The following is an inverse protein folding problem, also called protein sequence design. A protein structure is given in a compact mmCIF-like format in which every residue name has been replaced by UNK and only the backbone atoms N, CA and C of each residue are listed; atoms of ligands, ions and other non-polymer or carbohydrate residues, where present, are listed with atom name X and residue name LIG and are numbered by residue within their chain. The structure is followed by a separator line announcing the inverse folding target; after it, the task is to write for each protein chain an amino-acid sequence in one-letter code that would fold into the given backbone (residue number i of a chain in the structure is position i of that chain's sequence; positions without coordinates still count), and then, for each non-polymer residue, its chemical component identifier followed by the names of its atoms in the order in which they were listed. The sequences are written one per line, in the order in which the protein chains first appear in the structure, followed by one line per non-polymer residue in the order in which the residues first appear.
data_IF_362940706616
#
_entry.id   IF_362940706616
#
_cell.length_a   1.000
_cell.length_b   1.000
_cell.length_c   1.000
_cell.angle_alpha   90.00
_cell.angle_beta   90.00
_cell.angle_gamma   90.00
#
_symmetry.space_group_name_H-M   'P 1'
#
loop_
_entity.id
_entity.type
_entity.pdbx_description
1 polymer ?
#
# COMPACT_ATOMS: atom_id res chain seq x y z
N UNK A 1 -14.78 14.65 -9.98
CA UNK A 1 -15.35 13.34 -9.24
C UNK A 1 -15.84 12.44 -9.98
N UNK A 2 -15.87 11.21 -9.97
CA UNK A 2 -16.03 10.38 -10.64
C UNK A 2 -17.52 10.24 -10.83
N UNK A 3 -18.54 10.11 -11.59
CA UNK A 3 -19.84 9.50 -12.06
C UNK A 3 -20.65 8.73 -11.37
N UNK A 4 -20.02 8.10 -9.86
CA UNK A 4 -20.68 7.00 -9.18
C UNK A 4 -20.43 5.97 -9.64
N UNK A 5 -19.98 5.52 -10.87
CA UNK A 5 -20.24 4.71 -11.35
C UNK A 5 -19.52 3.34 -10.65
N UNK A 6 -18.04 3.58 -10.07
CA UNK A 6 -17.41 3.25 -9.55
C UNK A 6 -18.21 2.54 -8.17
N UNK A 7 -19.26 3.12 -7.45
CA UNK A 7 -20.36 2.57 -6.51
C UNK A 7 -21.22 2.06 -6.75
N UNK A 8 -21.71 1.22 -8.59
CA UNK A 8 -22.77 0.89 -8.58
C UNK A 8 -22.50 -0.79 -8.66
N UNK A 9 -23.83 -1.31 -8.25
CA UNK A 9 -23.90 -3.04 -8.71
C UNK A 9 -22.79 -3.76 -8.00
N UNK A 10 -22.28 -4.55 -7.91
CA UNK A 10 -21.48 -5.18 -7.45
C UNK A 10 -20.23 -5.50 -7.71
N UNK A 11 -19.81 -4.50 -6.81
CA UNK A 11 -17.90 -3.80 -6.82
C UNK A 11 -17.04 -4.74 -6.59
N UNK A 12 -17.20 -5.80 -5.84
CA UNK A 12 -16.61 -6.69 -5.37
C UNK A 12 -16.43 -7.95 -7.00
N UNK A 13 -17.47 -8.11 -7.41
CA UNK A 13 -17.63 -8.85 -8.61
C UNK A 13 -16.76 -8.29 -9.75
N UNK A 14 -17.00 -6.74 -10.24
CA UNK A 14 -16.87 -6.32 -11.07
C UNK A 14 -14.94 -5.70 -10.47
N UNK A 15 -14.65 -5.60 -9.81
CA UNK A 15 -13.02 -5.68 -9.11
C UNK A 15 -12.43 -6.84 -10.04
N UNK A 16 -12.47 -8.46 -9.77
CA UNK A 16 -12.49 -9.36 -9.89
C UNK A 16 -12.39 -9.57 -11.19
N UNK A 17 -13.61 -8.84 -12.23
CA UNK A 17 -13.39 -9.39 -13.54
C UNK A 17 -12.37 -8.11 -14.38
N UNK A 18 -12.76 -6.93 -14.19
CA UNK A 18 -11.05 -6.12 -14.09
C UNK A 18 -9.85 -6.76 -14.92
N UNK A 19 -9.88 -7.15 -13.41
CA UNK A 19 -8.62 -8.02 -12.88
C UNK A 19 -8.65 -9.37 -13.96
N UNK A 20 -9.64 -10.16 -14.33
CA UNK A 20 -9.25 -11.55 -15.01
C UNK A 20 -8.89 -11.06 -16.63
N UNK A 21 -9.49 -9.78 -16.85
CA UNK A 21 -9.90 -8.97 -17.98
C UNK A 21 -8.26 -8.79 -18.57
N UNK A 22 -7.49 -8.37 -17.66
CA UNK A 22 -5.88 -8.19 -17.28
C UNK A 22 -5.14 -9.44 -17.32
N UNK A 23 -5.82 -10.56 -17.82
CA UNK A 23 -4.69 -11.95 -17.37
C UNK A 23 -4.08 -12.45 -16.09
N UNK A 24 -4.96 -11.87 -14.26
CA UNK A 24 -4.52 -11.87 -14.00
C UNK A 24 -5.05 -13.58 -13.15
N UNK A 25 -5.17 -14.16 -12.07
CA UNK A 25 -5.62 -14.90 -11.46
C UNK A 25 -6.14 -14.47 -9.97
N UNK A 26 -5.62 -13.31 -9.34
CA UNK A 26 -5.79 -12.55 -8.64
C UNK A 26 -5.19 -11.25 -8.39
N UNK A 27 -5.79 -10.52 -7.78
CA UNK A 27 -6.04 -9.01 -7.49
C UNK A 27 -4.59 -9.05 -6.88
N UNK A 28 -3.97 -9.85 -5.78
CA UNK A 28 -2.75 -9.40 -5.48
C UNK A 28 -1.96 -9.69 -6.50
N UNK A 29 -2.01 -10.90 -7.45
CA UNK A 29 -0.84 -11.08 -8.40
C UNK A 29 -0.84 -10.21 -9.43
N UNK A 30 -1.72 -9.40 -9.84
CA UNK A 30 -2.08 -8.37 -10.26
C UNK A 30 -0.80 -6.80 -10.16
N UNK A 31 -1.24 -7.15 -8.22
CA UNK A 31 -0.49 -5.85 -8.08
C UNK A 31 0.92 -6.32 -7.41
N UNK A 32 1.30 -7.23 -7.83
CA UNK A 32 2.43 -7.86 -7.47
C UNK A 32 3.50 -7.71 -8.38
N UNK A 33 2.88 -7.33 -9.66
CA UNK A 33 3.67 -7.46 -11.09
C UNK A 33 3.58 -5.81 -11.26
N UNK A 34 3.13 -5.08 -10.48
CA UNK A 34 3.19 -3.35 -10.30
C UNK A 34 3.85 -2.88 -8.79
N UNK A 35 4.99 -3.28 -8.91
CA UNK A 35 5.49 -2.87 -7.18
C UNK A 35 5.70 -1.74 -6.83
N UNK A 36 5.24 -1.36 -5.89
CA UNK A 36 5.54 -0.22 -4.98
C UNK A 36 4.81 0.80 -5.85
N UNK A 37 3.61 0.91 -7.25
CA UNK A 37 2.68 1.40 -7.71
C UNK A 37 1.82 2.13 -6.68
N UNK A 38 1.00 3.40 -6.72
CA UNK A 38 -0.05 3.70 -6.33
C UNK A 38 -0.96 3.08 -6.42
N UNK A 39 -1.66 3.20 -4.98
CA UNK A 39 -3.02 2.43 -5.50
C UNK A 39 -4.50 3.05 -6.34
N UNK A 40 -4.19 4.63 -6.55
CA UNK A 40 -5.09 5.48 -7.60
C UNK A 40 -4.67 4.53 -9.04
N UNK A 41 -3.61 4.53 -9.29
CA UNK A 41 -2.78 4.49 -10.45
C UNK A 41 -3.08 2.98 -10.99
N UNK A 42 -2.93 1.92 -9.86
CA UNK A 42 -3.56 0.60 -9.95
C UNK A 42 -5.32 0.81 -10.80
N UNK A 43 -5.66 1.35 -9.67
CA UNK A 43 -7.40 1.43 -9.87
C UNK A 43 -7.39 2.24 -10.94
N UNK A 44 -6.83 3.07 -11.98
CA UNK A 44 -7.08 3.53 -13.19
C UNK A 44 -6.49 2.46 -14.09
N UNK A 45 -5.79 1.95 -13.99
CA UNK A 45 -5.07 0.74 -14.78
C UNK A 45 -6.32 -0.14 -15.05
N UNK A 46 -6.71 -0.84 -13.65
CA UNK A 46 -8.12 -1.78 -13.70
C UNK A 46 -9.39 -1.18 -14.58
N UNK A 47 -9.66 0.41 -14.48
CA UNK A 47 -10.89 0.80 -15.21
C UNK A 47 -10.85 2.15 -14.63
N UNK A 48 -10.29 3.20 -15.81
CA UNK A 48 -10.48 4.50 -15.28
C UNK A 48 -12.04 5.38 -15.03
N UNK A 49 -12.35 5.66 -13.64
CA UNK A 49 -13.62 5.98 -13.57
C UNK A 49 -14.40 4.66 -12.80
N UNK A 50 -13.98 3.15 -13.30
CA UNK A 50 -15.02 2.29 -12.67
C UNK A 50 -14.52 1.77 -11.32
N UNK A 51 -13.62 1.99 -11.20
CA UNK A 51 -12.71 1.10 -10.05
C UNK A 51 -12.00 2.14 -8.86
N UNK A 52 -12.15 2.31 -8.00
CA UNK A 52 -11.15 3.36 -6.84
C UNK A 52 -10.39 2.43 -6.14
N UNK A 53 -9.33 3.82 -5.83
CA UNK A 53 -8.33 3.37 -5.05
C UNK A 53 -8.76 2.19 -3.61
N UNK A 54 -9.64 2.73 -2.63
CA UNK A 54 -10.12 1.90 -1.71
C UNK A 54 -10.67 0.79 -1.70
N UNK A 55 -11.10 0.24 -3.43
CA UNK A 55 -11.39 -0.90 -3.82
C UNK A 55 -10.33 -1.77 -3.84
N UNK A 56 -9.44 -1.48 -4.49
CA UNK A 56 -8.00 -2.14 -4.91
C UNK A 56 -7.24 -2.19 -3.13
N UNK A 57 -7.32 -1.51 -2.49
CA UNK A 57 -6.82 -1.26 -0.84
C UNK A 57 -7.57 -2.63 0.01
N UNK A 58 -9.44 -2.79 -0.16
CA UNK A 58 -10.23 -3.41 0.68
C UNK A 58 -9.86 -4.47 -0.66
N UNK A 59 -10.37 -5.39 -1.32
CA UNK A 59 -9.34 -6.52 -2.08
C UNK A 59 -8.52 -6.81 -1.75
N UNK A 60 -7.23 -6.23 -2.29
CA UNK A 60 -5.48 -7.28 -1.50
C UNK A 60 -6.05 -7.20 -0.09
N UNK A 61 -6.65 -6.85 1.07
CA UNK A 61 -6.67 -6.90 2.48
C UNK A 61 -7.41 -8.22 2.54
N UNK A 62 -8.55 -8.56 1.74
CA UNK A 62 -9.39 -9.76 1.70
C UNK A 62 -8.90 -10.24 1.35
N UNK A 63 -8.05 -10.76 0.43
CA UNK A 63 -7.05 -11.35 -0.42
C UNK A 63 -6.01 -11.91 0.52
N UNK A 64 -5.53 -11.10 1.40
CA UNK A 64 -4.09 -10.71 2.32
C UNK A 64 -4.96 -11.78 3.35
N UNK A 65 -6.25 -11.35 3.94
CA UNK A 65 -6.53 -12.04 5.05
C UNK A 65 -7.00 -13.74 4.91
N UNK A 66 -7.55 -14.10 3.88
CA UNK A 66 -7.93 -15.33 3.63
C UNK A 66 -6.65 -15.92 3.04
N UNK A 67 -5.38 -15.84 2.71
CA UNK A 67 -4.03 -16.25 2.45
C UNK A 67 -2.78 -16.27 3.67
N UNK A 68 -3.45 -15.21 5.05
CA UNK A 68 -2.64 -15.07 6.41
C UNK A 68 -1.26 -14.45 5.70
N UNK A 69 -1.46 -13.52 5.22
CA UNK A 69 -0.20 -12.85 4.46
C UNK A 69 -0.65 -10.87 4.98
N UNK A 70 -1.20 -10.97 5.95
CA UNK A 70 -1.41 -9.41 6.27
C UNK A 70 -0.39 -8.56 6.89
N UNK A 71 0.51 -8.93 7.29
CA UNK A 71 1.41 -8.37 7.60
C UNK A 71 2.62 -7.86 6.15
N UNK A 72 2.44 -8.95 5.56
CA UNK A 72 2.99 -8.63 3.96
C UNK A 72 2.63 -7.45 3.36
N UNK A 73 0.80 -7.69 3.46
CA UNK A 73 -0.29 -6.59 2.75
C UNK A 73 0.63 -5.54 3.47
N UNK A 74 0.45 -5.07 5.17
CA UNK A 74 0.88 -3.96 5.59
C UNK A 74 1.74 -3.53 5.08
N UNK A 75 3.47 -3.92 4.75
CA UNK A 75 4.56 -4.07 3.91
C UNK A 75 4.55 -3.21 2.86
N UNK A 76 3.75 -3.76 1.81
CA UNK A 76 3.03 -3.25 0.66
C UNK A 76 2.23 -2.43 0.91
N UNK A 77 1.30 -1.96 1.21
CA UNK A 77 0.65 -0.46 1.37
C UNK A 77 1.84 0.50 1.86
N UNK A 78 2.54 0.22 3.10
CA UNK A 78 3.87 1.24 3.01
C UNK A 78 4.58 1.56 1.85
N UNK A 79 4.92 0.59 1.10
CA UNK A 79 6.12 0.81 -0.18
C UNK A 79 5.08 1.57 -1.07
N UNK A 80 3.48 1.28 -1.52
CA UNK A 80 2.83 1.99 -2.74
C UNK A 80 2.40 3.24 -1.93
N UNK A 81 2.36 3.86 -0.69
CA UNK A 81 2.38 5.03 0.07
C UNK A 81 3.76 5.63 -0.18
N UNK A 82 4.64 5.28 -0.03
CA UNK A 82 5.99 6.07 0.04
C UNK A 82 6.35 6.95 -1.24
N UNK A 83 6.02 5.42 -2.32
CA UNK A 83 6.60 6.21 -3.57
C UNK A 83 5.28 7.46 -4.20
N UNK A 84 4.24 7.14 -3.38
CA UNK A 84 3.69 8.58 -4.15
C UNK A 84 3.94 9.64 -3.07
N UNK A 85 4.01 9.77 -1.70
CA UNK A 85 4.30 10.98 -1.22
C UNK A 85 5.50 11.43 -1.32
N UNK A 86 6.68 10.40 -1.53
CA UNK A 86 7.92 10.75 -1.49
C UNK A 86 8.87 9.63 -2.63
N UNK A 87 8.38 10.37 -4.00
CA UNK A 87 8.94 9.41 -4.66
C UNK A 87 10.36 9.51 -5.21
N UNK A 88 11.39 10.49 -4.26
CA UNK A 88 12.90 10.38 -4.87
C UNK A 88 13.08 9.82 -3.81
N UNK A 89 13.10 9.09 -2.33
CA UNK A 89 12.84 8.27 -1.30
C UNK A 89 13.49 9.54 -0.06
N UNK A 90 13.81 8.38 1.26
CA UNK A 90 13.95 9.09 1.93
C UNK A 90 15.11 10.69 2.23
N UNK A 91 14.57 11.94 2.51
CA UNK A 91 14.81 12.90 1.78
C UNK A 91 16.59 13.00 2.93
N UNK A 92 17.08 13.85 2.07
CA UNK A 92 18.30 13.91 2.36
C UNK A 92 18.87 15.25 3.56
N UNK A 93 17.72 16.04 3.69
CA UNK A 93 17.07 17.49 4.59
C UNK A 93 15.53 17.23 4.81
N UNK A 94 15.54 17.33 6.14
CA UNK A 94 14.69 17.21 6.47
C UNK A 94 13.57 18.41 6.81
N UNK A 95 13.48 19.28 5.88
CA UNK A 95 12.64 20.96 5.61
C UNK A 95 11.63 20.36 5.83
N UNK A 96 10.62 21.63 5.84
CA UNK A 96 8.93 21.70 5.80
C UNK A 96 8.37 20.89 5.08
N UNK A 97 8.43 20.70 4.06
CA UNK A 97 8.11 19.97 2.76
C UNK A 97 8.40 18.21 2.61
N UNK A 98 9.09 18.27 3.46
CA UNK A 98 9.76 17.16 3.33
C UNK A 98 9.13 16.22 4.26
N UNK A 99 8.97 16.96 5.64
CA UNK A 99 8.31 16.87 7.05
C UNK A 99 7.55 16.84 6.60
N UNK A 100 6.09 17.05 6.20
CA UNK A 100 5.14 17.10 5.53
C UNK A 100 5.16 15.55 4.72
N UNK A 101 5.60 15.76 3.81
CA UNK A 101 5.60 14.64 2.93
C UNK A 101 5.73 13.12 3.53
N UNK A 102 6.83 13.29 4.39
CA UNK A 102 6.76 12.08 4.89
C UNK A 102 6.26 11.77 6.33
N UNK A 103 5.73 12.50 6.98
CA UNK A 103 4.57 12.46 7.98
C UNK A 103 2.82 12.02 7.37
N UNK A 104 2.90 12.83 6.15
CA UNK A 104 1.55 12.02 5.59
C UNK A 104 1.81 10.86 5.26
N UNK A 105 2.83 10.16 4.44
CA UNK A 105 3.22 8.52 3.90
C UNK A 105 2.72 7.87 4.91
N UNK A 106 3.98 8.45 6.50
CA UNK A 106 3.27 7.68 7.68
C UNK A 106 1.87 7.57 8.16
N UNK A 107 1.40 8.62 8.25
CA UNK A 107 0.19 9.04 8.81
C UNK A 107 -0.76 7.85 8.11
N UNK A 108 -1.30 7.87 6.49
CA UNK A 108 -1.95 7.43 5.93
C UNK A 108 -1.30 5.79 5.98
N UNK A 109 -0.54 5.25 6.04
CA UNK A 109 -0.08 4.07 6.09
C UNK A 109 -0.47 3.80 7.68
N UNK A 110 -0.89 4.26 8.57
CA UNK A 110 -1.95 3.46 9.56
C UNK A 110 -2.85 4.16 9.49
N UNK A 111 -3.64 4.61 9.02
CA UNK A 111 -4.95 4.41 8.32
C UNK A 111 -4.96 3.41 7.82
N UNK A 112 -4.31 3.08 6.43
CA UNK A 112 -5.07 2.19 6.14
C UNK A 112 -4.61 0.36 6.68
N UNK A 113 -3.48 0.63 7.52
CA UNK A 113 -3.54 -0.49 8.50
C UNK A 113 -5.02 -1.37 8.79
N UNK A 114 -5.25 -2.50 9.07
CA UNK A 114 -5.91 -3.17 9.63
C UNK A 114 -5.83 -2.90 11.10
N UNK A 115 -6.87 -3.01 12.03
CA UNK A 115 -6.88 -2.54 13.30
C UNK A 115 -5.81 -3.68 14.04
N UNK A 116 -5.74 -5.07 13.87
CA UNK A 116 -5.20 -6.20 14.41
C UNK A 116 -3.41 -5.65 14.03
N UNK A 117 -3.27 -4.55 13.31
CA UNK A 117 -1.77 -4.17 12.77
C UNK A 117 -1.08 -3.18 13.47
N UNK A 118 -2.35 -2.17 13.91
CA UNK A 118 -2.31 -0.88 14.28
C UNK A 118 -1.07 -0.83 14.98
N UNK A 119 -0.89 -1.59 16.26
CA UNK A 119 0.30 -1.15 17.33
C UNK A 119 1.41 -1.56 16.76
N UNK A 120 1.33 -2.97 15.87
CA UNK A 120 2.84 -3.13 15.28
C UNK A 120 3.17 -2.02 14.06
N UNK A 121 2.37 -1.50 13.50
CA UNK A 121 3.08 0.06 12.60
C UNK A 121 3.31 1.35 13.67
N UNK A 122 2.67 1.10 14.64
CA UNK A 122 2.87 2.51 15.51
C UNK A 122 4.70 2.46 15.69
N UNK A 123 4.30 0.99 15.87
CA UNK A 123 6.02 0.54 16.87
C UNK A 123 7.22 1.03 15.40
N UNK A 124 6.60 0.24 13.85
CA UNK A 124 7.55 0.75 13.33
C UNK A 124 8.05 2.19 12.68
N UNK A 125 6.37 2.60 12.92
CA UNK A 125 6.91 4.74 12.64
C UNK A 125 7.65 4.97 13.80
N UNK A 126 7.22 5.06 14.80
CA UNK A 126 8.49 5.16 15.88
C UNK A 126 9.69 4.65 16.01
N UNK A 127 10.41 3.80 14.69
CA UNK A 127 11.65 3.04 14.92
C UNK A 127 12.50 3.60 13.41
N UNK A 128 11.39 3.75 12.61
CA UNK A 128 11.64 5.01 11.74
C UNK A 128 11.94 6.08 11.78
N UNK A 129 11.43 6.74 12.86
CA UNK A 129 11.67 8.05 12.98
C UNK A 129 12.65 8.14 14.08
N UNK A 130 13.58 6.77 15.14
CA UNK A 130 14.60 7.01 16.31
C UNK A 130 15.45 6.73 15.07
N UNK A 131 15.18 5.71 14.64
CA UNK A 131 16.79 5.33 13.53
C UNK A 131 16.55 5.65 11.73
N UNK A 132 16.22 6.95 11.46
CA UNK A 132 15.75 7.16 9.56
C UNK A 132 16.97 6.30 9.21
N UNK A 133 15.69 5.78 8.10
CA UNK A 133 16.83 5.54 6.89
C UNK A 133 18.11 6.36 5.86
N UNK A 134 18.50 6.16 5.25
CA UNK A 134 19.70 6.59 4.56
C UNK A 134 19.00 7.94 3.36
N UNK A 135 19.04 8.81 3.31
CA UNK A 135 18.84 9.45 1.84
C UNK A 135 18.38 8.53 0.85
N UNK A 136 18.05 8.67 0.22
CA UNK A 136 17.38 7.87 -1.09
C UNK A 136 16.72 6.32 -1.08
N UNK A 137 16.32 6.16 0.33
CA UNK A 137 16.04 4.63 0.36
C UNK A 137 14.68 4.80 0.07
N UNK A 138 13.91 4.09 -0.22
CA UNK A 138 12.60 3.98 -1.27
C UNK A 138 12.30 2.03 -1.44
N UNK A 139 11.73 1.84 -0.42
CA UNK A 139 11.14 0.15 -0.82
C UNK A 139 10.58 -0.12 -2.01
N UNK A 140 11.21 -0.93 -2.93
CA UNK A 140 10.68 -1.35 -3.69
C UNK A 140 9.52 -2.42 -3.87
N UNK A 141 8.84 -2.77 -2.62
CA UNK A 141 8.24 -3.86 -2.52
C UNK A 141 7.86 -3.81 -0.71
N UNK A 142 7.21 -5.11 -1.00
CA UNK A 142 6.62 -5.80 0.69
C UNK A 142 7.87 -6.23 1.41
N UNK A 143 8.61 -6.87 0.55
CA UNK A 143 9.48 -7.66 0.89
C UNK A 143 11.42 -6.97 1.02
N UNK A 144 10.79 -5.70 1.20
CA UNK A 144 12.17 -4.88 1.68
C UNK A 144 13.12 -4.76 2.88
N UNK A 145 14.22 -5.58 2.97
CA UNK A 145 14.72 -5.40 3.81
C UNK A 145 14.77 -4.68 5.38
N UNK A 146 14.68 -3.01 5.17
CA UNK A 146 14.28 -2.48 6.52
C UNK A 146 12.22 -2.69 6.84
N UNK A 147 11.82 -3.24 5.60
CA UNK A 147 10.57 -3.17 6.40
C UNK A 147 10.08 -4.71 7.04
N UNK A 148 10.76 -5.60 6.14
CA UNK A 148 11.24 -6.76 7.05
C UNK A 148 11.43 -7.27 8.56
N UNK A 149 12.59 -6.09 8.62
CA UNK A 149 13.00 -5.99 9.68
C UNK A 149 11.86 -5.37 10.92
N UNK A 150 11.37 -4.03 10.16
CA UNK A 150 11.15 -3.40 11.14
C UNK A 150 9.33 -4.10 11.63
N UNK A 151 8.68 -5.03 10.84
CA UNK A 151 7.56 -5.30 10.48
C UNK A 151 7.57 -7.02 10.06
N UNK A 152 8.18 -8.00 10.78
CA UNK A 152 8.66 -8.91 10.29
C UNK A 152 7.29 -10.15 10.16
N UNK A 153 7.07 -11.10 9.44
CA UNK A 153 5.69 -11.87 9.11
C UNK A 153 5.77 -12.67 10.51
N UNK A 154 4.47 -12.66 11.00
CA UNK A 154 3.84 -13.53 12.06
C UNK A 154 4.18 -15.05 12.50
N UNK A 155 5.09 -15.31 13.10
CA UNK A 155 5.36 -16.73 13.04
C UNK A 155 3.93 -17.94 13.44
N UNK A 156 4.05 -18.50 12.24
CA UNK A 156 2.81 -19.50 11.80
C UNK A 156 2.95 -20.73 13.38
#
# INVERSE_FOLDING_TARGET
MSDGRAWEGNIKARLYERVRERGFDSLSAFAEARPAVPLHLLAEELGKDDVAGVQVLSGLLAEAERRKQVTRFVRDVFARLWSESVPDGWPTVMDDDARFAVAEALGCWTAYTPETHKERVKQARAALRASPPPPGWSPLGADDELLLTLLPDEEV
#
